data_IF_739290026233
#
_entry.id   IF_739290026233
#
_cell.length_a   1.000
_cell.length_b   1.000
_cell.length_c   1.000
_cell.angle_alpha   90.00
_cell.angle_beta   90.00
_cell.angle_gamma   90.00
#
_symmetry.space_group_name_H-M   'P 1'
#
loop_
_entity.id
_entity.type
_entity.pdbx_description
1 polymer ?
#
# COMPACT_ATOMS: atom_id res chain seq x y z
N UNK A 1 -25.82 10.26 1.15
CA UNK A 1 -24.56 10.88 1.04
C UNK A 1 -23.33 10.76 2.04
N UNK A 2 -23.83 11.32 2.80
CA UNK A 2 -22.92 11.29 4.29
C UNK A 2 -21.95 10.03 4.45
N UNK A 3 -23.16 9.13 4.44
CA UNK A 3 -22.61 7.31 5.01
C UNK A 3 -21.24 7.01 3.51
N UNK A 4 -21.77 7.59 2.39
CA UNK A 4 -21.03 6.72 0.97
C UNK A 4 -19.96 8.16 0.99
N UNK A 5 -19.58 8.89 1.48
CA UNK A 5 -18.40 9.76 1.38
C UNK A 5 -17.83 9.23 3.06
N UNK A 6 -17.87 9.11 4.35
CA UNK A 6 -17.36 8.03 4.80
C UNK A 6 -16.82 7.31 4.67
N UNK A 7 -17.50 6.03 4.10
CA UNK A 7 -17.20 5.06 3.58
C UNK A 7 -15.47 5.28 2.67
N UNK A 8 -15.97 6.30 2.02
CA UNK A 8 -14.21 6.33 0.63
C UNK A 8 -13.31 7.43 1.49
N UNK A 9 -13.70 8.08 2.93
CA UNK A 9 -12.69 8.21 3.60
C UNK A 9 -11.69 7.40 4.47
N UNK A 10 -12.16 6.38 4.38
CA UNK A 10 -12.02 4.79 5.61
C UNK A 10 -11.63 4.62 4.50
N UNK A 11 -11.69 4.04 3.40
CA UNK A 11 -10.90 2.92 2.54
C UNK A 11 -10.31 3.99 2.01
N UNK A 12 -9.85 5.36 1.73
CA UNK A 12 -8.88 5.97 1.26
C UNK A 12 -8.01 5.89 2.45
N UNK A 13 -7.58 5.67 3.34
CA UNK A 13 -6.93 5.73 4.71
C UNK A 13 -6.23 4.59 4.84
N UNK A 14 -7.46 3.40 4.50
CA UNK A 14 -7.16 2.14 4.73
C UNK A 14 -5.82 2.01 3.68
N UNK A 15 -6.04 2.21 2.38
CA UNK A 15 -5.14 2.66 1.23
C UNK A 15 -4.08 3.22 1.35
N UNK A 16 -4.35 4.42 2.05
CA UNK A 16 -3.04 5.06 2.31
C UNK A 16 -2.01 4.44 3.35
N UNK A 17 -2.90 3.76 4.54
CA UNK A 17 -1.49 3.02 5.31
C UNK A 17 -0.79 1.77 4.49
N UNK A 18 -1.38 0.87 3.31
CA UNK A 18 -0.50 0.53 2.37
C UNK A 18 0.44 0.43 2.03
N UNK A 19 1.14 1.58 1.57
CA UNK A 19 2.17 2.29 1.26
C UNK A 19 3.20 2.03 1.53
N UNK A 20 3.68 2.36 3.15
CA UNK A 20 4.42 2.15 4.01
C UNK A 20 3.94 0.78 5.00
N UNK A 21 3.21 0.30 5.12
CA UNK A 21 3.03 -0.43 6.20
C UNK A 21 3.96 -1.34 6.71
N UNK A 22 4.22 -2.29 5.50
CA UNK A 22 5.13 -3.85 5.36
C UNK A 22 6.72 -2.81 5.35
N UNK A 23 6.93 -1.67 5.10
CA UNK A 23 8.46 -1.54 5.19
C UNK A 23 8.57 -0.90 6.47
N UNK A 24 7.57 -0.42 7.12
CA UNK A 24 7.73 0.08 9.06
C UNK A 24 7.34 -0.82 9.72
N UNK A 25 6.66 -2.04 9.18
CA UNK A 25 6.59 -3.31 10.27
C UNK A 25 7.98 -4.09 10.22
N UNK A 26 8.42 -3.75 9.46
CA UNK A 26 10.22 -4.35 9.81
C UNK A 26 10.82 -3.55 10.12
N UNK A 27 10.68 -2.37 9.75
CA UNK A 27 11.95 -1.83 10.93
C UNK A 27 11.56 -1.88 12.16
N UNK A 28 10.43 -1.61 12.24
CA UNK A 28 9.94 -1.43 14.21
C UNK A 28 10.28 -3.48 14.43
N UNK A 29 10.41 -3.75 14.00
CA UNK A 29 10.92 -5.28 14.78
C UNK A 29 12.02 -5.44 14.51
N UNK A 30 13.26 -4.97 13.62
CA UNK A 30 14.69 -4.87 13.09
C UNK A 30 15.29 -5.31 14.78
N UNK A 31 15.00 -4.61 15.87
CA UNK A 31 15.70 -5.00 16.98
C UNK A 31 15.53 -6.58 17.66
N UNK A 32 14.40 -6.93 16.95
CA UNK A 32 14.29 -8.47 17.62
C UNK A 32 14.74 -9.08 16.13
N UNK A 33 14.61 -8.99 15.23
CA UNK A 33 15.27 -9.44 13.69
C UNK A 33 16.79 -9.83 13.89
N UNK A 34 17.43 -8.79 14.46
CA UNK A 34 18.82 -8.83 14.89
C UNK A 34 19.85 -10.05 15.86
N UNK A 35 18.89 -10.25 16.63
CA UNK A 35 19.23 -11.60 17.27
C UNK A 35 19.11 -13.14 16.55
N UNK A 36 18.01 -12.92 15.84
CA UNK A 36 18.30 -14.49 14.99
C UNK A 36 18.98 -13.98 13.58
N UNK A 37 19.05 -12.88 12.60
CA UNK A 37 19.72 -12.70 11.53
C UNK A 37 21.53 -13.12 12.13
N UNK A 38 22.34 -13.83 11.24
CA UNK A 38 23.33 -13.84 11.28
C UNK A 38 24.50 -12.85 10.94
N UNK A 39 23.63 -11.44 10.72
CA UNK A 39 24.08 -10.26 10.30
C UNK A 39 24.38 -9.78 11.58
N UNK A 40 23.66 -10.22 12.27
CA UNK A 40 23.31 -8.67 13.80
C UNK A 40 22.97 -7.32 13.38
N UNK A 41 23.63 -6.51 13.92
CA UNK A 41 23.02 -5.40 13.47
C UNK A 41 23.52 -4.86 12.12
N UNK A 42 24.26 -5.45 11.27
CA UNK A 42 24.59 -5.07 10.06
C UNK A 42 23.14 -5.21 9.51
N UNK A 43 22.60 -6.16 9.34
CA UNK A 43 21.37 -6.95 8.64
C UNK A 43 20.78 -5.24 8.57
N UNK A 44 20.53 -4.10 9.45
CA UNK A 44 20.35 -2.69 9.02
C UNK A 44 20.58 -1.82 7.67
N UNK A 45 21.78 -2.07 7.65
CA UNK A 45 22.74 -1.62 6.84
C UNK A 45 22.36 -2.00 5.99
N UNK A 46 22.15 -3.91 5.40
CA UNK A 46 21.58 -4.57 4.15
C UNK A 46 20.39 -3.95 4.06
N UNK A 47 19.29 -3.88 4.99
CA UNK A 47 18.03 -3.52 4.60
C UNK A 47 18.02 -1.99 3.86
N UNK A 48 18.73 -1.10 4.48
CA UNK A 48 18.67 0.27 3.99
C UNK A 48 19.60 0.15 2.37
N UNK A 49 20.09 -0.61 1.79
CA UNK A 49 20.72 -0.72 0.80
C UNK A 49 19.75 -1.58 -0.36
N UNK A 50 18.49 -2.47 0.46
CA UNK A 50 17.81 -3.18 -0.26
C UNK A 50 17.16 -2.04 -0.81
N UNK A 51 16.32 -1.01 0.11
CA UNK A 51 15.72 0.01 0.01
C UNK A 51 15.93 1.03 -1.21
N UNK A 52 17.17 0.88 -1.21
CA UNK A 52 17.72 2.03 -2.26
C UNK A 52 17.98 1.07 -3.28
N UNK A 53 18.10 0.29 -3.79
CA UNK A 53 18.09 -1.06 -5.00
C UNK A 53 16.33 -0.95 -5.36
N UNK A 54 15.46 -0.82 -4.70
CA UNK A 54 14.09 -0.95 -4.58
C UNK A 54 13.76 0.92 -5.77
N UNK A 55 13.95 1.89 -5.19
CA UNK A 55 14.22 3.30 -5.87
C UNK A 55 14.14 3.05 -7.37
N UNK A 56 14.89 2.21 -7.74
CA UNK A 56 14.85 1.93 -9.40
C UNK A 56 13.28 1.78 -9.72
N UNK A 57 12.55 0.82 -9.23
CA UNK A 57 10.91 0.89 -9.79
C UNK A 57 10.43 2.43 -10.03
N UNK A 58 10.09 3.19 -9.37
CA UNK A 58 10.14 4.42 -9.57
C UNK A 58 10.38 4.90 -10.97
N UNK A 59 11.49 4.87 -10.78
CA UNK A 59 12.18 5.10 -12.12
C UNK A 59 11.32 4.42 -13.41
N UNK A 60 11.76 3.42 -13.40
CA UNK A 60 11.17 2.14 -14.52
C UNK A 60 10.16 2.40 -14.89
N UNK A 61 8.82 2.70 -13.86
CA UNK A 61 7.56 3.20 -13.95
C UNK A 61 7.31 4.36 -14.52
N UNK A 62 8.26 5.65 -13.89
CA UNK A 62 8.09 6.82 -14.87
C UNK A 62 8.33 6.64 -16.45
N UNK A 63 9.31 6.19 -16.43
CA UNK A 63 9.99 5.99 -18.32
C UNK A 63 8.79 4.97 -18.86
N UNK A 64 8.25 3.82 -18.53
CA UNK A 64 6.59 3.11 -18.99
C UNK A 64 5.73 3.91 -19.38
N UNK A 65 5.44 4.98 -18.24
CA UNK A 65 3.99 5.93 -17.97
C UNK A 65 4.46 6.37 -19.04
N UNK A 66 5.79 7.29 -19.50
CA UNK A 66 6.25 8.22 -19.89
C UNK A 66 6.11 8.09 -21.73
N UNK A 67 6.31 6.07 -22.22
CA UNK A 67 6.29 5.89 -23.15
C UNK A 67 4.95 5.70 -23.71
N UNK A 68 4.25 4.94 -22.80
CA UNK A 68 2.54 4.66 -22.91
C UNK A 68 1.53 5.03 -22.51
N UNK A 69 2.20 6.60 -22.16
CA UNK A 69 1.07 7.69 -22.12
C UNK A 69 0.41 7.63 -23.14
N UNK A 70 0.70 7.72 -24.48
CA UNK A 70 0.11 7.65 -25.81
C UNK A 70 -1.48 6.12 -26.11
N UNK A 71 -0.93 5.42 -25.13
CA UNK A 71 -1.94 4.41 -25.59
C UNK A 71 -3.42 4.52 -24.22
N UNK A 72 -4.23 4.55 -24.90
CA UNK A 72 -5.62 4.87 -24.07
C UNK A 72 -6.15 3.61 -23.16
N UNK A 73 -5.63 2.42 -23.68
CA UNK A 73 -4.96 1.40 -22.78
C UNK A 73 -4.54 1.27 -21.40
N UNK A 74 -3.23 1.80 -21.31
CA UNK A 74 -2.58 2.20 -20.41
C UNK A 74 -2.94 3.24 -19.90
N UNK A 75 -3.71 4.28 -20.09
CA UNK A 75 -4.36 5.31 -19.15
C UNK A 75 -5.31 4.96 -18.50
N UNK A 76 -6.37 3.56 -19.10
CA UNK A 76 -7.33 3.30 -18.34
C UNK A 76 -7.10 2.50 -17.00
N UNK A 77 -6.18 1.38 -17.45
CA UNK A 77 -6.00 -0.13 -17.15
C UNK A 77 -4.92 0.26 -15.78
N UNK A 78 -3.65 0.61 -16.06
CA UNK A 78 -2.42 0.38 -15.52
C UNK A 78 -2.88 0.78 -14.12
N UNK A 79 -3.10 1.88 -13.43
CA UNK A 79 -3.77 1.95 -12.00
C UNK A 79 -4.27 0.94 -11.13
N UNK A 80 -5.33 0.59 -11.67
CA UNK A 80 -6.42 -0.55 -11.24
C UNK A 80 -5.60 -1.95 -11.87
N UNK A 81 -4.93 -2.13 -12.13
CA UNK A 81 -4.00 -3.20 -12.09
C UNK A 81 -2.89 -3.39 -11.45
N UNK A 82 -1.90 -2.47 -11.46
CA UNK A 82 -0.79 -2.40 -10.77
C UNK A 82 -0.92 -2.47 -9.44
N UNK A 83 -1.86 -1.16 -8.62
CA UNK A 83 -2.05 -1.05 -7.22
C UNK A 83 -2.27 -2.01 -6.82
N UNK A 84 -3.09 -3.37 -6.88
CA UNK A 84 -3.75 -4.25 -6.27
C UNK A 84 -2.32 -5.29 -6.08
N UNK A 85 -1.61 -5.44 -7.36
CA UNK A 85 -0.67 -6.19 -7.65
C UNK A 85 0.40 -5.76 -6.69
N UNK A 86 0.63 -4.33 -6.45
CA UNK A 86 2.29 -3.77 -5.56
C UNK A 86 1.47 -4.01 -4.20
N UNK A 87 0.55 -3.68 -3.86
CA UNK A 87 -0.42 -4.20 -2.11
C UNK A 87 -0.21 -5.77 -1.76
N UNK A 88 -0.69 -6.61 -2.79
CA UNK A 88 -0.04 -7.67 -2.74
C UNK A 88 1.21 -8.17 -2.76
N UNK A 89 2.01 -8.07 -3.53
CA UNK A 89 3.74 -8.42 -3.41
C UNK A 89 3.69 -7.78 -1.60
N UNK A 90 3.10 -6.45 -1.05
CA UNK A 90 3.75 -6.02 0.38
C UNK A 90 3.36 -7.03 1.11
N UNK A 91 2.02 -7.68 1.26
CA UNK A 91 1.44 -8.59 2.12
C UNK A 91 2.58 -10.12 1.76
N UNK A 92 2.38 -10.11 0.62
CA UNK A 92 3.12 -11.35 0.20
C UNK A 92 4.48 -11.60 0.76
N UNK A 93 5.09 -10.55 1.04
CA UNK A 93 6.40 -10.01 1.14
C UNK A 93 7.17 -10.58 3.00
N UNK A 94 5.63 -9.55 3.26
CA UNK A 94 5.52 -9.76 4.77
C UNK A 94 5.39 -11.60 5.43
N UNK A 95 4.72 -12.16 4.89
CA UNK A 95 4.26 -13.65 4.59
C UNK A 95 5.84 -14.34 4.58
N UNK A 96 6.42 -13.38 3.63
CA UNK A 96 7.91 -14.47 3.67
C UNK A 96 8.88 -14.08 4.33
N UNK A 97 8.81 -13.36 4.88
CA UNK A 97 9.69 -12.29 6.07
C UNK A 97 9.50 -13.41 7.10
N UNK A 98 7.73 -13.47 7.34
CA UNK A 98 7.56 -14.53 8.50
C UNK A 98 8.38 -15.58 8.72
N UNK A 99 8.41 -16.45 7.50
CA UNK A 99 8.73 -17.25 7.46
C UNK A 99 10.39 -17.76 7.39
N UNK A 100 10.92 -17.01 6.81
CA UNK A 100 12.27 -17.20 6.28
C UNK A 100 13.84 -16.29 7.23
N UNK A 101 12.96 -14.93 8.13
CA UNK A 101 13.65 -14.23 9.13
C UNK A 101 14.73 -15.31 10.04
N UNK A 102 14.27 -16.80 10.53
CA UNK A 102 15.02 -17.59 11.09
C UNK A 102 15.46 -18.95 10.77
N UNK A 103 15.54 -18.47 8.87
CA UNK A 103 16.42 -19.73 8.37
C UNK A 103 17.32 -18.88 7.64
N UNK A 104 18.35 -18.95 8.06
CA UNK A 104 20.30 -18.52 7.47
C UNK A 104 20.60 -19.66 5.96
N UNK A 105 20.82 -19.16 5.02
CA UNK A 105 21.30 -19.85 4.16
C UNK A 105 22.93 -19.87 4.31
N UNK A 106 23.51 -21.16 3.57
CA UNK A 106 25.25 -21.36 3.77
C UNK A 106 25.77 -21.38 2.62
N UNK A 107 26.23 -19.98 2.14
CA UNK A 107 27.00 -19.67 0.89
C UNK A 107 28.56 -20.07 1.29
N UNK A 108 29.36 -20.62 1.03
CA UNK A 108 30.86 -20.17 1.15
C UNK A 108 31.61 -20.58 2.04
N UNK A 109 31.14 -21.23 3.25
CA UNK A 109 30.65 -21.71 4.76
C UNK A 109 30.64 -20.06 5.43
N UNK A 110 29.66 -19.17 4.91
CA UNK A 110 29.44 -18.44 6.01
C UNK A 110 27.75 -18.43 5.82
N UNK A 111 27.10 -18.05 7.10
CA UNK A 111 25.79 -17.81 7.35
C UNK A 111 25.37 -16.33 6.89
N UNK A 112 23.91 -16.44 5.90
CA UNK A 112 23.58 -15.21 5.78
C UNK A 112 21.87 -15.26 5.30
N UNK A 113 21.34 -14.42 5.73
CA UNK A 113 19.99 -13.92 5.64
C UNK A 113 19.49 -14.15 4.09
N UNK A 114 19.82 -14.42 2.95
CA UNK A 114 19.69 -14.11 1.66
C UNK A 114 17.71 -14.23 1.22
N UNK A 115 17.24 -15.11 2.15
CA UNK A 115 15.24 -15.34 1.95
C UNK A 115 14.91 -14.06 2.64
N UNK A 116 16.00 -13.29 3.83
CA UNK A 116 15.11 -12.01 3.95
C UNK A 116 15.56 -11.10 3.52
N UNK A 117 16.39 -11.15 2.90
CA UNK A 117 16.90 -9.88 1.48
C UNK A 117 16.10 -9.93 0.60
N UNK A 118 15.21 -11.08 -0.20
CA UNK A 118 14.32 -11.14 -0.92
C UNK A 118 13.25 -10.48 -0.54
N UNK A 119 13.11 -11.04 0.47
CA UNK A 119 11.46 -10.89 1.10
C UNK A 119 11.50 -8.88 1.30
N UNK A 120 12.25 -8.49 1.83
CA UNK A 120 12.95 -7.39 2.11
C UNK A 120 13.00 -6.51 0.85
N UNK A 121 12.84 -6.80 -0.29
CA UNK A 121 13.40 -6.77 -1.94
C UNK A 121 11.76 -6.45 -2.23
N UNK A 122 11.15 -7.59 -2.16
CA UNK A 122 9.75 -7.62 -2.51
C UNK A 122 9.22 -6.23 -1.70
N UNK A 123 9.08 -6.44 -0.31
CA UNK A 123 8.03 -5.65 0.38
C UNK A 123 8.58 -3.93 -0.11
N UNK A 124 9.99 -3.79 -0.10
CA UNK A 124 10.33 -2.26 -0.68
C UNK A 124 9.84 -1.62 -1.79
N UNK A 125 9.55 -2.80 -3.05
CA UNK A 125 9.43 -1.93 -4.61
C UNK A 125 7.67 -1.27 -4.18
N UNK A 126 7.05 -2.00 -3.95
CA UNK A 126 5.51 -1.11 -3.30
C UNK A 126 5.77 0.26 -2.49
N UNK A 127 6.79 0.16 -1.55
CA UNK A 127 6.91 1.37 -0.64
C UNK A 127 7.03 2.47 -1.59
N UNK A 128 8.28 1.83 -2.67
CA UNK A 128 8.85 3.34 -3.22
C UNK A 128 8.10 3.64 -4.17
N UNK A 129 7.78 2.84 -5.27
CA UNK A 129 6.26 2.85 -6.27
C UNK A 129 5.20 3.35 -5.78
N UNK A 130 4.86 3.55 -4.55
CA UNK A 130 3.40 4.08 -4.20
C UNK A 130 3.14 5.89 -4.32
N UNK A 131 4.56 6.41 -4.00
CA UNK A 131 4.56 7.92 -4.09
C UNK A 131 4.55 8.57 -6.04
N UNK A 132 4.78 7.67 -6.67
CA UNK A 132 4.74 7.65 -8.02
C UNK A 132 3.18 6.93 -8.93
N UNK A 133 2.86 6.22 -8.14
CA UNK A 133 1.86 5.38 -9.06
C UNK A 133 0.20 5.83 -8.10
N UNK A 134 0.58 5.56 -6.82
CA UNK A 134 -0.40 5.53 -5.87
C UNK A 134 -0.90 6.88 -5.52
N UNK A 135 -0.26 8.38 -5.47
CA UNK A 135 -0.87 9.19 -5.31
C UNK A 135 -1.35 10.29 -6.32
N UNK A 136 -0.72 10.06 -7.80
CA UNK A 136 -1.55 10.15 -8.69
C UNK A 136 -2.98 9.63 -9.42
N UNK A 137 -3.17 8.70 -8.60
CA UNK A 137 -4.41 7.98 -8.32
C UNK A 137 -5.46 8.80 -7.75
N UNK A 138 -4.72 9.11 -6.57
CA UNK A 138 -5.81 9.68 -5.82
C UNK A 138 -5.72 11.18 -5.59
N UNK A 139 -5.21 11.94 -6.46
CA UNK A 139 -4.86 13.17 -7.03
C UNK A 139 -6.29 13.52 -8.38
N UNK A 140 -6.67 12.40 -8.98
CA UNK A 140 -7.48 12.34 -10.17
C UNK A 140 -8.87 11.81 -9.34
N UNK A 141 -8.88 11.18 -8.21
CA UNK A 141 -10.38 11.03 -7.81
C UNK A 141 -10.87 12.02 -6.82
N UNK A 142 -11.92 12.61 -7.62
CA UNK A 142 -13.37 13.74 -6.95
C UNK A 142 -12.65 14.65 -6.54
N UNK A 143 -11.56 15.40 -7.46
CA UNK A 143 -11.11 16.31 -7.32
C UNK A 143 -10.26 16.52 -6.28
N UNK A 144 -9.19 15.86 -5.68
CA UNK A 144 -8.35 16.15 -4.69
C UNK A 144 -8.75 15.78 -3.48
N UNK A 145 -9.91 15.79 -3.12
CA UNK A 145 -10.74 15.97 -2.09
C UNK A 145 -10.37 14.75 -0.66
N UNK A 146 -9.19 13.36 -1.21
CA UNK A 146 -8.98 12.14 -0.62
C UNK A 146 -7.85 12.48 -0.71
N UNK A 147 -6.88 13.22 -0.62
CA UNK A 147 -5.51 13.39 -0.32
C UNK A 147 -4.98 13.98 0.92
N UNK A 148 -5.69 14.77 1.57
CA UNK A 148 -5.63 14.63 2.77
C UNK A 148 -5.70 13.28 3.72
N UNK A 149 -6.88 12.94 3.45
CA UNK A 149 -7.40 11.42 4.14
C UNK A 149 -6.08 10.65 3.80
N UNK A 150 -5.63 10.39 2.45
CA UNK A 150 -4.44 9.26 2.30
C UNK A 150 -3.25 9.61 2.64
N UNK A 151 -2.54 10.77 3.20
CA UNK A 151 -1.46 11.34 3.61
C UNK A 151 -1.99 10.92 5.25
N UNK A 152 -3.04 10.93 6.03
CA UNK A 152 -3.54 10.69 7.54
C UNK A 152 -3.10 9.00 7.02
N UNK A 153 -3.58 8.63 6.24
CA UNK A 153 -3.41 6.82 6.42
C UNK A 153 -2.13 6.56 6.00
N UNK A 154 -1.36 6.95 5.56
CA UNK A 154 0.40 7.13 5.46
C UNK A 154 0.63 7.06 6.56
N UNK A 155 0.26 8.18 7.32
CA UNK A 155 0.62 8.53 8.78
C UNK A 155 0.32 7.04 9.61
N UNK A 156 -0.92 6.37 9.48
CA UNK A 156 -0.77 4.99 10.24
C UNK A 156 -0.09 3.93 9.64
N UNK A 157 0.30 3.87 8.63
CA UNK A 157 1.24 2.77 8.23
C UNK A 157 2.62 2.73 9.53
N UNK A 158 2.84 3.67 10.07
CA UNK A 158 3.92 4.00 11.00
C UNK A 158 3.79 3.37 12.62
N UNK A 159 2.41 4.20 12.66
CA UNK A 159 1.62 4.20 14.15
C UNK A 159 0.85 2.60 14.50
N UNK A 160 0.75 2.08 13.53
CA UNK A 160 0.00 0.84 13.90
C UNK A 160 0.96 -0.42 13.98
N UNK A 161 2.21 -0.24 13.45
CA UNK A 161 2.81 -0.91 13.83
C UNK A 161 3.97 -0.99 15.29
N UNK A 162 3.84 0.59 15.52
CA UNK A 162 4.66 0.74 16.46
C UNK A 162 3.62 0.12 17.51
N UNK A 163 2.47 1.03 17.56
CA UNK A 163 1.56 0.51 18.38
C UNK A 163 1.71 -1.16 18.96
N UNK A 164 1.58 -1.98 17.83
CA UNK A 164 1.69 -3.25 18.16
C UNK A 164 3.02 -3.98 18.92
N UNK A 165 4.16 -3.26 18.30
CA UNK A 165 5.26 -3.90 18.91
C UNK A 165 5.69 -3.11 20.19
N UNK A 166 4.57 -1.89 20.95
CA UNK A 166 4.63 -1.80 21.86
C UNK A 166 4.07 -2.59 23.01
N UNK A 167 2.89 -2.99 22.77
CA UNK A 167 1.96 -4.54 23.39
C UNK A 167 2.82 -5.19 22.63
N UNK A 168 3.42 -5.84 22.18
CA UNK A 168 4.23 -6.86 22.00
C UNK A 168 5.71 -6.85 22.65
N UNK A 169 5.56 -5.83 23.29
CA UNK A 169 7.08 -5.54 24.27
C UNK A 169 8.14 -5.49 23.95
N UNK A 170 8.64 -5.50 22.70
CA UNK A 170 10.53 -5.58 21.86
C UNK A 170 10.91 -4.90 22.57
N UNK A 171 10.78 -3.47 23.52
CA UNK A 171 11.24 -2.45 23.69
C UNK A 171 11.87 -2.93 25.47
N UNK A 172 10.76 -3.64 26.24
CA UNK A 172 11.24 -3.41 27.42
C UNK A 172 11.95 -4.40 27.81
N UNK A 173 12.93 -5.01 27.15
CA UNK A 173 13.97 -5.88 27.64
C UNK A 173 15.35 -5.48 27.07
N UNK A 174 15.64 -4.15 26.59
CA UNK A 174 16.84 -3.83 26.24
C UNK A 174 17.80 -3.30 27.37
N UNK A 175 17.62 -2.86 28.46
CA UNK A 175 17.80 -2.09 29.45
C UNK A 175 17.78 -3.01 30.94
N UNK A 176 17.31 -4.66 30.49
CA UNK A 176 17.94 -5.33 31.66
C UNK A 176 17.20 -4.61 33.17
N UNK A 177 16.78 -4.07 33.57
CA UNK A 177 16.43 -3.16 34.56
C UNK A 177 14.96 -2.72 34.85
N UNK A 178 13.87 -2.73 33.91
CA UNK A 178 12.42 -2.68 33.99
C UNK A 178 11.86 -4.12 34.13
N UNK A 179 11.81 -4.25 35.51
CA UNK A 179 10.42 -5.86 35.88
C UNK A 179 9.72 -5.69 35.09
N UNK A 180 9.15 -6.67 33.84
CA UNK A 180 7.83 -6.91 33.17
C UNK A 180 6.91 -6.96 34.31
N UNK A 181 5.95 -6.58 34.15
CA UNK A 181 4.74 -6.34 34.84
C UNK A 181 3.92 -7.61 34.44
N UNK A 182 4.59 -8.68 33.72
CA UNK A 182 4.23 -9.66 32.50
C UNK A 182 4.88 -10.89 32.64
N UNK A 183 5.00 -11.32 34.51
CA UNK A 183 5.66 -12.49 34.53
C UNK A 183 7.23 -12.75 33.88
N UNK A 184 8.34 -13.47 34.16
CA UNK A 184 9.64 -13.84 33.30
C UNK A 184 9.29 -15.14 33.00
N UNK A 185 8.97 -14.60 31.70
CA UNK A 185 9.11 -15.43 30.43
C UNK A 185 10.39 -15.80 29.85
N UNK A 186 11.20 -16.37 29.58
CA UNK A 186 12.37 -16.35 28.72
C UNK A 186 12.19 -15.77 27.68
N UNK A 187 12.48 -14.91 27.29
CA UNK A 187 12.43 -13.91 26.16
C UNK A 187 11.47 -13.00 25.95
N UNK A 188 10.60 -12.11 27.20
CA UNK A 188 10.23 -11.01 27.74
C UNK A 188 9.07 -10.14 26.24
N UNK A 189 8.69 -10.44 25.54
CA UNK A 189 7.71 -10.38 24.27
C UNK A 189 7.00 -11.01 24.69
N UNK A 190 5.20 -10.62 24.29
CA UNK A 190 4.03 -11.08 24.67
C UNK A 190 3.28 -12.33 23.63
N UNK A 191 4.26 -12.37 22.10
CA UNK A 191 4.70 -12.57 21.30
C UNK A 191 5.73 -12.47 19.96
N UNK A 192 6.48 -13.29 19.33
CA UNK A 192 7.46 -13.39 18.67
C UNK A 192 7.27 -12.23 17.33
N UNK A 193 8.25 -12.43 16.51
CA UNK A 193 8.05 -11.77 15.00
C UNK A 193 7.28 -12.70 14.24
N UNK A 194 7.47 -13.71 14.34
CA UNK A 194 6.83 -14.41 13.29
C UNK A 194 4.79 -14.27 13.22
N UNK A 195 4.71 -13.70 14.59
CA UNK A 195 3.13 -13.62 14.65
C UNK A 195 2.92 -12.19 14.29
N UNK A 196 4.56 -11.40 15.09
CA UNK A 196 3.82 -9.90 14.37
C UNK A 196 3.99 -9.99 12.58
N UNK A 197 4.65 -10.23 11.84
CA UNK A 197 4.48 -10.09 10.80
C UNK A 197 3.55 -10.37 9.98
N UNK A 198 2.90 -11.87 10.49
CA UNK A 198 1.89 -11.98 9.92
C UNK A 198 0.23 -11.35 10.26
N UNK A 199 0.19 -10.67 11.28
CA UNK A 199 -0.42 -9.78 11.63
C UNK A 199 -0.86 -8.45 11.11
N UNK A 200 0.83 -7.82 10.70
CA UNK A 200 0.98 -6.82 9.73
C UNK A 200 0.15 -7.03 7.81
N UNK A 201 0.89 -8.57 7.69
CA UNK A 201 0.25 -9.03 6.04
C UNK A 201 -1.14 -9.14 6.71
N UNK A 202 -1.99 -9.45 7.40
CA UNK A 202 -3.35 -9.39 7.59
C UNK A 202 -3.60 -7.91 7.13
N UNK A 203 -3.27 -6.74 8.04
CA UNK A 203 -3.66 -5.32 7.88
C UNK A 203 -3.65 -5.05 6.81
N UNK A 204 -2.30 -5.26 5.73
CA UNK A 204 -2.02 -4.97 4.11
C UNK A 204 -2.89 -5.45 3.36
N UNK A 205 -4.27 -6.48 4.15
CA UNK A 205 -5.29 -7.04 3.51
C UNK A 205 -6.03 -5.92 3.65
N UNK A 206 -6.29 -5.02 4.46
CA UNK A 206 -7.75 -3.98 4.56
C UNK A 206 -7.32 -3.01 3.50
N UNK A 207 -6.13 -2.66 3.70
CA UNK A 207 -5.49 -1.86 2.21
C UNK A 207 -6.01 -1.81 1.14
N UNK A 208 -5.97 -3.11 0.46
CA UNK A 208 -6.30 -3.62 -0.94
C UNK A 208 -7.82 -3.78 -0.55
N UNK A 209 -8.26 -4.39 0.57
CA UNK A 209 -10.03 -4.39 0.29
C UNK A 209 -10.26 -2.88 0.02
N UNK A 210 -9.42 -1.53 0.95
CA UNK A 210 -10.01 -0.11 0.55
C UNK A 210 -9.59 0.04 -0.59
N UNK A 211 -8.58 -0.08 -1.54
CA UNK A 211 -8.54 0.40 -3.03
C UNK A 211 -9.31 -0.29 -3.80
N UNK A 212 -9.88 -1.70 -3.49
CA UNK A 212 -11.08 -2.12 -4.30
C UNK A 212 -12.40 -1.79 -4.15
N UNK A 213 -12.78 -0.89 -3.20
CA UNK A 213 -13.77 0.03 -2.33
C UNK A 213 -13.30 0.91 -3.58
N UNK A 214 -12.36 1.88 -3.70
CA UNK A 214 -12.00 3.03 -4.44
C UNK A 214 -12.40 2.76 -5.77
N UNK A 215 -11.76 0.99 -6.54
CA UNK A 215 -11.88 0.90 -7.58
C UNK A 215 -13.37 1.12 -8.32
N UNK A 216 -14.22 0.19 -6.95
CA UNK A 216 -15.61 0.39 -7.29
C UNK A 216 -16.63 1.30 -7.25
N UNK A 217 -16.33 2.02 -6.42
CA UNK A 217 -16.46 3.91 -6.20
C UNK A 217 -16.32 4.50 -7.65
N UNK A 218 -15.02 4.46 -8.16
CA UNK A 218 -14.54 5.29 -9.11
C UNK A 218 -15.60 4.83 -10.44
N UNK A 219 -15.78 3.36 -10.64
CA UNK A 219 -15.81 2.99 -12.15
C UNK A 219 -17.78 3.22 -12.27
N UNK A 220 -18.35 3.14 -10.35
CA UNK A 220 -19.62 4.08 -10.37
C UNK A 220 -19.93 5.15 -11.10
N UNK A 221 -19.32 6.04 -10.51
CA UNK A 221 -19.22 7.39 -10.86
C UNK A 221 -18.72 7.61 -12.67
N UNK A 222 -18.00 6.82 -13.03
CA UNK A 222 -17.83 7.28 -14.23
C UNK A 222 -19.16 6.63 -15.34
N UNK A 223 -19.73 5.36 -14.77
CA UNK A 223 -21.02 5.21 -15.13
C UNK A 223 -21.96 6.00 -15.19
N UNK A 224 -22.33 6.59 -14.21
CA UNK A 224 -23.19 7.40 -14.31
C UNK A 224 -22.97 8.79 -14.78
N UNK A 225 -21.90 9.57 -15.33
CA UNK A 225 -20.84 10.82 -15.88
C UNK A 225 -21.42 10.23 -16.97
N UNK A 226 -21.24 9.03 -17.57
CA UNK A 226 -21.35 8.72 -19.16
C UNK A 226 -22.96 8.82 -19.08
N UNK A 227 -23.87 7.92 -18.35
CA UNK A 227 -25.30 8.01 -18.84
C UNK A 227 -25.43 9.68 -18.97
N UNK A 228 -25.53 10.12 -17.80
CA UNK A 228 -25.52 11.84 -18.11
C UNK A 228 -25.12 12.51 -19.18
N UNK A 229 -23.88 12.33 -19.67
CA UNK A 229 -23.39 12.65 -21.21
C UNK A 229 -24.42 12.21 -22.25
N UNK A 230 -24.82 11.35 -22.02
CA UNK A 230 -25.68 10.47 -23.44
C UNK A 230 -27.07 10.92 -23.09
N UNK A 231 -27.50 11.37 -21.99
CA UNK A 231 -28.85 11.72 -21.98
C UNK A 231 -28.72 13.31 -22.77
N UNK A 232 -28.11 14.12 -21.72
CA UNK A 232 -27.59 15.57 -22.51
C UNK A 232 -27.31 15.48 -23.79
N UNK A 233 -26.90 14.67 -24.63
CA UNK A 233 -26.40 15.01 -26.02
C UNK A 233 -27.73 14.34 -26.63
N UNK A 234 -28.47 13.32 -26.35
CA UNK A 234 -30.24 12.82 -26.88
C UNK A 234 -30.84 14.49 -26.66
N UNK A 235 -30.88 14.75 -25.61
CA UNK A 235 -31.81 15.88 -25.20
C UNK A 235 -31.82 16.79 -25.86
N UNK A 236 -30.66 17.20 -26.34
CA UNK A 236 -29.69 18.08 -27.50
C UNK A 236 -30.24 18.13 -29.23
N UNK A 237 -30.22 16.80 -29.03
CA UNK A 237 -30.64 16.23 -31.10
C UNK A 237 -32.08 16.16 -30.74
N UNK A 238 -33.32 16.10 -29.74
CA UNK A 238 -34.30 15.84 -30.07
C UNK A 238 -34.76 17.88 -30.18
N UNK A 239 -34.18 18.59 -29.16
CA UNK A 239 -34.72 19.69 -28.96
C UNK A 239 -34.00 20.45 -30.69
N UNK A 240 -32.73 20.47 -30.77
CA UNK A 240 -32.49 20.65 -32.32
C UNK A 240 -33.37 20.18 -33.30
N UNK A 241 -34.38 18.93 -33.55
CA UNK A 241 -35.14 18.32 -34.21
C UNK A 241 -36.20 19.21 -33.80
N UNK A 242 -37.31 19.34 -33.21
CA UNK A 242 -38.08 20.26 -32.46
C UNK A 242 -38.11 21.88 -33.32
N UNK A 243 -36.58 22.58 -33.18
CA UNK A 243 -36.14 23.47 -33.52
C UNK A 243 -36.48 23.72 -35.26
N UNK A 244 -36.05 22.49 -35.88
CA UNK A 244 -36.03 22.48 -37.37
C UNK A 244 -37.34 22.08 -38.02
N UNK A 245 -38.12 21.34 -37.09
CA UNK A 245 -39.96 21.42 -37.30
C UNK A 245 -40.80 22.55 -37.11
N UNK A 246 -40.66 23.56 -36.23
CA UNK A 246 -41.27 24.54 -35.93
C UNK A 246 -40.77 25.37 -37.06
N UNK A 247 -39.10 25.52 -37.60
CA UNK A 247 -38.66 26.71 -38.74
C UNK A 247 -39.51 26.01 -39.80
N UNK A 248 -39.91 25.15 -40.36
CA UNK A 248 -40.29 24.60 -41.23
C UNK A 248 -42.09 24.72 -41.39
N UNK A 249 -42.93 24.70 -40.20
CA UNK A 249 -44.34 24.51 -40.21
C UNK A 249 -44.65 26.25 -40.04
N UNK A 250 -43.80 27.24 -39.62
CA UNK A 250 -43.98 28.53 -39.76
C UNK A 250 -44.07 29.45 -41.03
N UNK A 251 -45.09 28.60 -41.94
CA UNK A 251 -45.43 29.90 -42.78
C UNK A 251 -46.86 30.19 -42.59
#
# INVERSE_FOLDING_TARGET
MLVKECICHIAVAAFGMGTWLSVNAVYVELPLLVSFAPEGYDLATYIVLIVQLACLFPLIYGILDSKLASKELWILYNHAILIPIMLFFSGAGLVMAAFVYDRPGVINNSKHSYWLFVAFFIISIPCTTSDVLFMPYITKLENTKYVATFFIGMGFSALVPSAVSLIQGANANLNGTAANPWKPTEGGVLFGPRIFLILMAAICCLSLIGFIVLLKHRNEVSGDDLSKAILQSSSNSICSVELNVIEKDGV
#
